data_IF_208231937491
#
_entry.id   IF_208231937491
#
_cell.length_a   1.000
_cell.length_b   1.000
_cell.length_c   1.000
_cell.angle_alpha   90.00
_cell.angle_beta   90.00
_cell.angle_gamma   90.00
#
_symmetry.space_group_name_H-M   'P 1'
#
loop_
_entity.id
_entity.type
_entity.pdbx_description
1 polymer ?
#
# COMPACT_ATOMS: atom_id res chain seq x y z
N UNK A 1 -1.12 -10.28 -11.95
CA UNK A 1 -0.29 -10.42 -11.99
C UNK A 1 0.67 -10.17 -10.85
N UNK A 2 1.19 -11.20 -10.22
CA UNK A 2 2.23 -10.97 -8.69
C UNK A 2 2.97 -10.74 -8.96
N UNK A 3 3.62 -8.87 -8.44
CA UNK A 3 5.23 -9.07 -9.27
C UNK A 3 5.34 -8.30 -7.82
N UNK A 4 7.06 -7.97 -7.16
CA UNK A 4 7.32 -7.06 -5.86
C UNK A 4 8.91 -7.18 -6.50
N UNK A 5 9.38 -5.97 -6.49
CA UNK A 5 10.67 -5.25 -7.07
C UNK A 5 11.12 -4.43 -5.97
N UNK A 6 12.43 -4.74 -5.96
CA UNK A 6 13.19 -3.59 -4.85
C UNK A 6 13.85 -2.63 -5.90
N UNK A 7 13.48 -1.58 -5.38
CA UNK A 7 14.57 -0.45 -6.24
C UNK A 7 15.69 -0.02 -5.47
N UNK A 8 16.59 -0.71 -5.49
CA UNK A 8 17.87 -0.53 -4.32
C UNK A 8 18.52 1.11 -4.44
N UNK A 9 18.01 1.93 -5.23
CA UNK A 9 18.85 2.98 -5.19
C UNK A 9 18.00 4.20 -4.68
N UNK A 10 16.27 3.47 -4.25
CA UNK A 10 15.90 5.06 -3.85
C UNK A 10 15.09 4.08 -2.35
N UNK A 11 15.89 2.84 -2.28
CA UNK A 11 15.30 2.06 -0.82
C UNK A 11 13.64 1.65 -1.00
N UNK A 12 12.85 2.05 -1.98
CA UNK A 12 11.57 1.75 -2.45
C UNK A 12 11.06 0.28 -2.82
N UNK A 13 10.31 -0.55 -2.02
CA UNK A 13 9.76 -1.75 -2.86
C UNK A 13 8.85 -1.29 -3.81
N UNK A 14 8.15 -1.65 -4.59
CA UNK A 14 7.08 -1.98 -5.66
C UNK A 14 6.56 -2.98 -5.99
N UNK A 15 5.44 -3.46 -6.06
CA UNK A 15 4.82 -4.47 -6.89
C UNK A 15 3.09 -3.87 -7.04
N UNK A 16 3.11 -5.53 -6.92
CA UNK A 16 1.38 -5.74 -7.44
C UNK A 16 0.56 -7.01 -7.47
N UNK A 17 -0.12 -7.29 -6.10
CA UNK A 17 -0.99 -8.68 -5.65
C UNK A 17 -2.37 -8.20 -6.26
N UNK A 18 -2.95 -9.32 -6.35
CA UNK A 18 -4.73 -9.15 -6.53
C UNK A 18 -4.87 -7.94 -7.48
N UNK A 19 -4.37 -7.50 -7.97
CA UNK A 19 -3.97 -6.15 -9.08
C UNK A 19 -4.80 -5.17 -9.04
N UNK A 20 -4.12 -5.08 -7.37
CA UNK A 20 -3.67 -3.53 -6.78
C UNK A 20 -2.01 -3.47 -6.83
N UNK A 21 -1.77 -2.35 -7.11
CA UNK A 21 -0.39 -1.47 -7.38
C UNK A 21 0.01 -1.84 -5.46
N UNK A 22 1.11 -1.46 -5.33
CA UNK A 22 1.49 -0.46 -4.19
C UNK A 22 2.91 -0.38 -4.22
N UNK A 23 3.10 0.23 -3.03
CA UNK A 23 4.99 1.00 -2.60
C UNK A 23 5.00 0.78 -1.29
N UNK A 24 5.98 0.69 -1.06
CA UNK A 24 6.42 0.55 0.63
C UNK A 24 7.87 1.59 0.22
N UNK A 25 7.61 2.32 0.75
CA UNK A 25 8.78 3.23 0.93
C UNK A 25 8.82 4.05 2.98
N UNK A 26 10.39 4.24 2.90
CA UNK A 26 10.12 4.80 4.30
C UNK A 26 9.59 6.18 4.79
N UNK A 27 9.23 6.71 5.81
CA UNK A 27 8.45 7.81 6.13
C UNK A 27 9.37 8.65 7.03
N UNK A 28 10.43 9.47 6.43
CA UNK A 28 11.50 9.66 7.34
C UNK A 28 10.48 10.89 8.92
N UNK A 29 9.43 11.03 8.76
CA UNK A 29 8.85 12.04 9.45
C UNK A 29 7.94 11.13 10.82
N UNK A 30 7.36 9.99 10.51
CA UNK A 30 6.93 8.69 11.18
C UNK A 30 8.24 7.93 11.68
N UNK A 31 9.46 7.98 10.71
CA UNK A 31 10.12 6.89 10.90
C UNK A 31 10.58 5.36 11.13
N UNK A 32 9.10 4.98 10.21
CA UNK A 32 8.87 3.89 9.83
C UNK A 32 8.65 3.63 8.08
N UNK A 33 8.78 2.42 7.55
CA UNK A 33 7.80 2.14 6.64
C UNK A 33 6.51 2.11 6.51
N UNK A 34 5.98 3.03 5.47
CA UNK A 34 5.04 3.16 4.65
C UNK A 34 4.35 2.30 3.74
N UNK A 35 3.56 1.21 3.94
CA UNK A 35 2.61 0.82 2.36
C UNK A 35 1.77 2.44 1.98
N UNK A 36 1.73 2.35 0.88
CA UNK A 36 0.81 3.15 0.16
C UNK A 36 0.24 2.40 -1.29
N UNK A 37 -0.89 2.43 -1.33
CA UNK A 37 -1.64 2.04 -2.05
C UNK A 37 -2.96 3.43 -2.56
N UNK A 38 -2.98 3.61 -3.68
CA UNK A 38 -4.14 4.50 -4.00
C UNK A 38 -5.50 4.45 -4.37
N UNK A 39 -6.19 4.14 -3.29
CA UNK A 39 -7.45 3.45 -3.73
C UNK A 39 -8.53 4.85 -2.97
N UNK A 40 -9.85 4.56 -3.50
CA UNK A 40 -11.08 5.95 -2.96
C UNK A 40 -11.44 5.44 -1.35
N UNK A 41 -11.68 6.37 -0.93
CA UNK A 41 -11.98 6.43 0.30
C UNK A 41 -13.18 5.07 1.02
N UNK A 42 -12.95 5.19 2.22
CA UNK A 42 -13.45 4.08 2.38
C UNK A 42 -14.79 3.99 3.40
N UNK A 43 -16.29 4.07 2.29
CA UNK A 43 -17.55 4.41 2.73
C UNK A 43 -17.90 3.77 4.01
N UNK A 44 -17.69 2.46 4.11
CA UNK A 44 -18.89 1.92 5.35
C UNK A 44 -18.05 1.65 6.61
N UNK A 45 -16.09 1.52 6.75
CA UNK A 45 -15.14 1.29 7.98
C UNK A 45 -14.82 0.12 7.93
N UNK A 46 -15.24 -1.34 7.28
CA UNK A 46 -15.11 -1.96 7.16
C UNK A 46 -13.98 -3.15 6.84
N UNK A 47 -12.97 -2.20 6.23
CA UNK A 47 -11.75 -2.45 6.29
C UNK A 47 -10.77 -2.33 6.71
N UNK A 48 -11.25 -1.23 7.24
CA UNK A 48 -10.44 -0.50 8.57
C UNK A 48 -10.40 -1.56 9.80
N UNK A 49 -11.93 -2.55 9.98
CA UNK A 49 -12.31 -3.00 11.23
C UNK A 49 -11.45 -4.51 10.64
N UNK A 50 -10.96 -4.91 9.37
CA UNK A 50 -10.51 -6.09 9.21
C UNK A 50 -8.94 -5.70 9.42
N UNK A 51 -8.04 -4.69 9.40
CA UNK A 51 -6.79 -4.47 9.27
C UNK A 51 -6.95 -4.62 10.44
N UNK A 52 -7.49 -4.02 11.78
CA UNK A 52 -7.90 -3.89 13.24
C UNK A 52 -7.49 -5.08 13.48
N UNK A 53 -8.31 -5.90 13.43
CA UNK A 53 -8.48 -7.57 13.72
C UNK A 53 -7.23 -8.22 12.92
N UNK A 54 -6.33 -7.73 12.19
CA UNK A 54 -5.18 -8.97 11.23
C UNK A 54 -4.27 -8.24 11.95
N UNK A 55 -4.10 -7.06 12.62
CA UNK A 55 -2.73 -6.50 12.95
C UNK A 55 -2.73 -7.14 14.38
N UNK A 56 -3.98 -8.04 14.74
CA UNK A 56 -3.76 -8.49 16.25
C UNK A 56 -2.63 -9.77 16.55
N UNK A 57 -3.02 -10.35 14.90
CA UNK A 57 -1.87 -11.36 14.71
C UNK A 57 -0.21 -10.99 14.03
N UNK A 58 -0.17 -9.41 13.70
CA UNK A 58 0.62 -8.90 13.32
C UNK A 58 0.75 -7.46 13.12
N UNK A 59 1.45 -7.77 14.69
CA UNK A 59 1.80 -6.38 15.64
C UNK A 59 2.44 -5.23 14.86
N UNK A 60 3.58 -5.56 13.55
CA UNK A 60 4.28 -4.57 12.85
C UNK A 60 3.11 -3.64 11.84
N UNK A 61 1.98 -3.81 11.55
CA UNK A 61 1.18 -3.05 10.96
C UNK A 61 0.44 -2.20 11.89
N UNK A 62 0.55 -0.91 11.83
CA UNK A 62 0.49 0.21 12.60
C UNK A 62 -0.90 0.71 12.64
N UNK A 63 -1.43 1.49 13.49
CA UNK A 63 -3.13 1.74 13.68
C UNK A 63 -3.42 3.00 13.47
N UNK A 64 -2.15 3.77 12.54
CA UNK A 64 -2.55 5.18 12.04
C UNK A 64 -2.63 5.41 10.74
N UNK A 65 -4.15 4.54 9.98
CA UNK A 65 -4.02 4.73 8.33
C UNK A 65 -3.92 5.62 8.47
N UNK A 66 -4.15 6.60 7.43
CA UNK A 66 -4.13 7.42 6.64
C UNK A 66 -4.68 7.85 5.45
N UNK A 67 -5.78 7.95 5.19
CA UNK A 67 -6.32 8.87 3.74
C UNK A 67 -6.44 10.17 3.77
N UNK A 68 -5.31 10.57 2.47
CA UNK A 68 -4.66 11.87 2.07
C UNK A 68 -5.53 12.53 1.28
N UNK A 69 -6.27 13.38 0.90
CA UNK A 69 -6.18 14.57 0.10
C UNK A 69 -7.61 14.32 -0.80
N UNK A 70 -7.81 14.91 -1.90
CA UNK A 70 -8.81 14.87 -2.84
C UNK A 70 -8.40 13.73 -3.82
N UNK A 71 -7.08 12.91 -3.86
CA UNK A 71 -6.70 11.68 -4.20
C UNK A 71 -6.41 10.89 -3.56
N UNK A 72 -8.15 10.05 -3.38
CA UNK A 72 -7.53 8.85 -2.26
C UNK A 72 -6.75 8.03 -2.03
N UNK A 73 -5.68 8.06 -1.00
CA UNK A 73 -4.55 7.46 -1.19
C UNK A 73 -4.26 6.84 0.64
N UNK A 74 -4.30 5.66 0.57
CA UNK A 74 -4.47 4.59 1.43
C UNK A 74 -2.50 4.45 2.45
N UNK A 75 -2.41 4.87 3.48
CA UNK A 75 -1.17 5.03 3.81
C UNK A 75 -1.56 4.14 5.58
N UNK A 76 -0.37 2.82 4.81
CA UNK A 76 -0.51 1.92 6.11
C UNK A 76 1.00 1.34 6.52
N UNK A 77 1.22 2.35 8.11
CA UNK A 77 2.67 1.93 8.71
C UNK A 77 2.91 0.19 8.92
N UNK A 78 4.53 0.20 8.79
CA UNK A 78 4.80 -1.61 8.74
C UNK A 78 6.05 -1.00 9.49
N UNK A 79 6.39 -1.58 10.29
CA UNK A 79 7.75 -1.87 11.75
C UNK A 79 8.28 -3.29 11.70
N UNK A 80 9.09 -3.06 10.18
CA UNK A 80 9.85 -3.60 9.92
C UNK A 80 10.60 -4.54 10.66
N UNK A 81 10.55 -3.96 11.87
CA UNK A 81 11.52 -4.62 13.16
C UNK A 81 10.45 -5.80 13.73
N UNK A 82 9.63 -5.74 13.18
CA UNK A 82 8.51 -6.68 13.84
C UNK A 82 7.86 -7.60 13.27
N UNK A 83 7.91 -6.87 11.31
CA UNK A 83 7.79 -8.15 10.24
C UNK A 83 9.53 -9.26 9.85
N UNK A 84 8.86 -10.35 9.71
CA UNK A 84 9.75 -10.98 9.14
C UNK A 84 9.83 -10.42 7.82
N UNK A 85 10.52 -10.37 6.70
CA UNK A 85 10.16 -9.82 5.78
C UNK A 85 10.33 -11.00 4.69
N UNK A 86 11.17 -12.37 4.67
CA UNK A 86 11.39 -12.84 4.03
C UNK A 86 10.14 -13.93 4.18
N UNK A 87 9.19 -14.00 4.97
CA UNK A 87 8.12 -15.04 5.10
C UNK A 87 6.69 -14.25 5.63
N UNK A 88 6.60 -13.17 6.27
CA UNK A 88 5.78 -12.64 6.83
C UNK A 88 5.12 -11.50 5.72
N UNK A 89 6.30 -10.74 5.61
CA UNK A 89 5.70 -9.27 4.85
C UNK A 89 4.93 -9.62 3.29
N UNK A 90 5.44 -10.75 2.33
CA UNK A 90 4.35 -11.52 1.32
C UNK A 90 3.30 -11.28 1.71
N UNK A 91 2.78 -12.26 2.75
CA UNK A 91 1.37 -12.67 3.52
C UNK A 91 0.75 -11.31 3.82
N UNK A 92 1.51 -10.10 4.45
CA UNK A 92 0.59 -9.30 4.67
C UNK A 92 0.30 -8.14 3.44
N UNK A 93 0.79 -8.41 2.45
CA UNK A 93 0.41 -7.57 1.23
C UNK A 93 -0.67 -8.76 0.63
N UNK A 94 -0.34 -9.49 0.80
CA UNK A 94 -1.45 -10.60 0.28
C UNK A 94 -2.93 -10.28 0.55
N UNK A 95 -2.87 -10.27 1.70
CA UNK A 95 -4.34 -10.40 2.72
C UNK A 95 -4.67 -8.70 2.15
N UNK A 96 -3.42 -8.02 2.46
CA UNK A 96 -4.49 -6.19 2.51
C UNK A 96 -4.99 -6.49 0.90
N UNK A 97 -4.22 -6.77 -0.13
CA UNK A 97 -4.10 -6.52 -1.68
C UNK A 97 -5.86 -7.47 -1.61
N UNK A 98 -5.84 -8.46 -0.91
CA UNK A 98 -6.77 -9.13 -1.42
C UNK A 98 -8.32 -8.63 -0.79
N UNK A 99 -8.05 -8.13 0.20
CA UNK A 99 -9.37 -7.45 1.01
C UNK A 99 -9.85 -6.43 0.53
N UNK A 100 -8.76 -5.78 0.04
CA UNK A 100 -9.26 -4.68 -0.97
C UNK A 100 -10.06 -5.19 -2.40
N UNK A 101 -9.21 -6.11 -2.89
CA UNK A 101 -9.85 -6.55 -4.31
C UNK A 101 -11.41 -7.18 -4.05
N UNK A 102 -11.36 -7.60 -3.10
CA UNK A 102 -12.66 -8.41 -2.62
C UNK A 102 -13.85 -7.07 -2.23
N UNK A 103 -13.66 -6.24 -1.61
CA UNK A 103 -14.47 -5.50 -1.22
C UNK A 103 -14.41 -4.51 -2.82
N UNK A 104 -14.06 -4.99 -3.63
CA UNK A 104 -14.06 -3.76 -4.71
C UNK A 104 -13.55 -2.26 -4.93
N UNK A 105 -12.32 -2.41 -3.64
CA UNK A 105 -11.69 -1.04 -4.14
C UNK A 105 -11.38 -0.70 -5.47
N UNK A 106 -11.36 0.42 -5.64
CA UNK A 106 -10.68 0.78 -6.96
C UNK A 106 -9.80 1.97 -7.20
N UNK A 107 -8.65 1.06 -7.58
CA UNK A 107 -7.21 2.28 -7.94
C UNK A 107 -7.39 3.29 -8.44
N UNK A 108 -7.31 4.34 -8.02
CA UNK A 108 -6.53 5.57 -8.87
C UNK A 108 -5.30 5.92 -9.08
N UNK A 109 -4.97 6.87 -10.44
CA UNK A 109 -3.96 7.53 -10.26
C UNK A 109 -3.51 8.88 -9.36
N UNK A 110 -2.55 8.39 -8.26
CA UNK A 110 -1.67 9.47 -7.33
C UNK A 110 -1.89 11.28 -7.85
N UNK A 111 -1.81 11.30 -8.82
CA UNK A 111 -1.82 12.64 -9.53
C UNK A 111 -3.09 13.17 -10.27
N UNK A 112 -4.15 12.38 -10.93
CA UNK A 112 -5.87 12.56 -12.01
C UNK A 112 -6.57 12.33 -11.35
N UNK A 113 -6.27 11.24 -10.39
CA UNK A 113 -7.56 10.25 -9.70
C UNK A 113 -8.46 9.06 -10.80
N UNK A 114 -7.93 9.51 -11.99
CA UNK A 114 -8.19 8.46 -12.96
C UNK A 114 -8.00 6.98 -12.54
N UNK A 115 -8.60 6.17 -13.08
CA UNK A 115 -8.70 4.94 -12.51
C UNK A 115 -8.06 3.65 -13.69
N UNK A 116 -7.91 4.20 -14.80
CA UNK A 116 -7.89 3.65 -16.20
C UNK A 116 -6.24 3.34 -16.71
N UNK A 117 -5.66 2.32 -17.01
CA UNK A 117 -3.96 2.13 -17.49
C UNK A 117 -3.55 2.22 -16.35
N UNK A 118 -3.68 1.80 -15.20
CA UNK A 118 -2.73 2.05 -14.20
C UNK A 118 -1.17 1.33 -14.38
N UNK A 119 0.14 2.16 -13.62
CA UNK A 119 1.22 1.04 -13.58
C UNK A 119 2.07 2.20 -12.62
N UNK A 120 3.20 1.42 -11.86
CA UNK A 120 3.84 2.10 -11.31
C UNK A 120 5.23 2.87 -12.34
N UNK A 121 5.35 4.37 -12.02
CA UNK A 121 6.00 5.28 -12.45
C UNK A 121 7.42 5.54 -11.34
N UNK A 122 8.79 5.23 -11.72
CA UNK A 122 9.77 6.02 -11.34
C UNK A 122 9.96 7.44 -11.75
N UNK A 123 9.40 8.96 -10.59
CA UNK A 123 10.02 10.18 -11.21
C UNK A 123 11.29 10.67 -10.40
N UNK A 124 12.00 10.84 -11.05
CA UNK A 124 13.53 11.15 -10.48
C UNK A 124 14.16 10.34 -9.10
N UNK A 125 13.77 10.92 -7.99
CA UNK A 125 13.71 10.27 -7.03
C UNK A 125 12.65 9.54 -6.13
N UNK A 126 11.65 9.43 -6.73
CA UNK A 126 10.39 9.27 -6.23
C UNK A 126 9.19 7.89 -7.33
N UNK A 127 8.71 7.13 -6.68
CA UNK A 127 7.69 6.56 -7.28
C UNK A 127 6.54 6.89 -6.86
N UNK A 128 5.38 6.47 -7.92
CA UNK A 128 4.44 6.86 -7.86
C UNK A 128 3.39 5.98 -8.53
N UNK A 129 1.85 5.74 -8.51
CA UNK A 129 1.25 4.89 -8.95
C UNK A 129 0.57 6.15 -9.85
N UNK A 130 0.28 6.11 -11.24
CA UNK A 130 -0.20 6.62 -12.41
C UNK A 130 -0.57 6.17 -13.50
N UNK A 131 -1.66 6.77 -13.76
CA UNK A 131 -1.75 6.49 -15.44
C UNK A 131 -1.53 6.45 -16.40
N UNK A 132 -1.34 6.05 -17.31
CA UNK A 132 -0.41 6.09 -18.96
C UNK A 132 -1.30 7.58 -19.36
#
# INVERSE_FOLDING_TARGET
MNKTEFIQDLGVIVGSKNDIYFIIQYDAKKRLNTLQINVGDEENGAFLDFLSGYRDFHPGIGSRIEFQGNISRLYIPLDFSQIDQENELDQILEAITLELATRRYIQRCGVSGRTDNLAIYRLDNNVEILNL
#
